data_IF_628797913319
#
_entry.id   IF_628797913319
#
_cell.length_a   1.000
_cell.length_b   1.000
_cell.length_c   1.000
_cell.angle_alpha   90.00
_cell.angle_beta   90.00
_cell.angle_gamma   90.00
#
_symmetry.space_group_name_H-M   'P 1'
#
loop_
_entity.id
_entity.type
_entity.pdbx_description
1 polymer ?
#
# COMPACT_ATOMS: atom_id res chain seq x y z
N UNK A 1 25.49 4.82 -2.14
CA UNK A 1 26.69 5.07 -1.63
C UNK A 1 26.98 5.22 -0.34
N UNK A 2 27.66 4.18 -0.08
CA UNK A 2 27.66 3.42 1.17
C UNK A 2 28.94 4.69 2.35
N UNK A 3 28.86 5.65 3.28
CA UNK A 3 29.94 6.04 4.17
C UNK A 3 29.39 5.43 5.14
N UNK A 4 30.87 4.99 6.02
CA UNK A 4 31.30 4.53 7.21
C UNK A 4 31.14 5.40 8.24
N UNK A 5 30.17 5.26 9.03
CA UNK A 5 29.75 6.38 10.01
C UNK A 5 30.80 5.95 11.14
N UNK A 6 32.01 6.89 11.28
CA UNK A 6 33.08 6.55 12.40
C UNK A 6 32.75 7.74 14.06
N UNK A 7 31.99 8.72 13.85
CA UNK A 7 31.60 9.75 14.40
C UNK A 7 30.61 10.93 14.09
N UNK A 8 29.95 11.27 14.90
CA UNK A 8 28.77 12.38 15.38
C UNK A 8 29.22 13.50 15.42
N UNK A 9 29.41 14.38 14.82
CA UNK A 9 28.21 14.45 12.94
C UNK A 9 29.24 13.85 12.22
N UNK A 10 29.24 13.10 10.92
CA UNK A 10 29.39 12.51 10.12
C UNK A 10 29.73 13.31 8.78
N UNK A 11 30.98 13.58 8.38
CA UNK A 11 30.77 14.25 7.31
C UNK A 11 30.74 13.55 5.76
N UNK A 12 29.40 13.95 4.82
CA UNK A 12 29.49 13.03 3.50
C UNK A 12 29.56 14.12 2.35
N UNK A 13 29.57 13.37 1.45
CA UNK A 13 29.00 14.12 0.08
C UNK A 13 28.18 13.75 -0.92
N UNK A 14 27.21 14.31 -1.14
CA UNK A 14 25.74 13.41 -1.87
C UNK A 14 26.34 13.71 -3.68
N UNK A 15 27.45 13.14 -4.54
CA UNK A 15 27.31 13.54 -5.66
C UNK A 15 26.43 12.77 -6.84
N UNK A 16 25.88 14.28 -7.53
CA UNK A 16 24.48 13.76 -8.26
C UNK A 16 25.12 14.58 -9.93
N UNK A 17 23.98 13.44 -10.62
CA UNK A 17 24.33 14.08 -11.96
C UNK A 17 24.21 15.31 -12.36
N UNK A 18 24.90 16.42 -13.59
CA UNK A 18 24.34 17.81 -13.97
C UNK A 18 23.20 17.40 -15.11
N UNK A 19 21.95 17.95 -14.43
CA UNK A 19 20.68 17.96 -14.80
C UNK A 19 19.70 16.71 -13.94
N UNK A 20 19.87 15.89 -13.04
CA UNK A 20 19.13 15.30 -12.42
C UNK A 20 18.18 16.53 -10.97
N UNK A 21 18.59 17.90 -11.35
CA UNK A 21 17.45 18.36 -10.82
C UNK A 21 16.90 19.66 -11.61
N UNK A 22 15.55 19.49 -11.75
CA UNK A 22 14.65 20.04 -12.58
C UNK A 22 14.45 21.51 -12.17
N UNK A 23 14.54 22.58 -12.97
CA UNK A 23 13.97 23.97 -12.29
C UNK A 23 12.71 24.11 -11.86
N UNK A 24 12.27 24.64 -10.67
CA UNK A 24 11.38 25.14 -10.06
C UNK A 24 10.51 24.02 -9.40
N UNK A 25 11.73 22.46 -9.55
CA UNK A 25 11.21 20.96 -8.43
C UNK A 25 11.92 21.21 -7.09
N UNK A 26 10.78 20.59 -6.43
CA UNK A 26 11.37 20.68 -4.65
C UNK A 26 11.82 18.77 -4.50
N UNK A 27 13.23 18.71 -4.10
CA UNK A 27 13.11 17.51 -3.93
C UNK A 27 13.39 17.28 -2.26
N UNK A 28 13.15 15.61 -1.77
CA UNK A 28 13.28 15.62 -0.74
C UNK A 28 14.77 14.85 -0.43
N UNK A 29 15.82 15.38 1.01
CA UNK A 29 17.41 14.51 1.26
C UNK A 29 16.64 13.29 2.38
N UNK A 30 17.25 12.58 2.26
CA UNK A 30 17.05 11.74 3.05
C UNK A 30 18.55 10.73 3.34
N UNK A 31 18.74 10.21 4.58
CA UNK A 31 20.07 9.48 5.20
C UNK A 31 19.28 8.65 6.03
N UNK A 32 19.78 7.41 5.92
CA UNK A 32 19.76 6.18 6.57
C UNK A 32 21.25 5.54 6.68
N UNK A 33 21.63 5.13 7.53
CA UNK A 33 22.46 4.44 8.31
C UNK A 33 21.97 2.68 8.72
N UNK A 34 22.61 2.00 7.98
CA UNK A 34 22.57 0.63 7.78
C UNK A 34 23.74 -0.37 8.84
N UNK A 35 23.57 -1.52 9.35
CA UNK A 35 24.60 -1.93 10.35
C UNK A 35 24.51 -3.62 9.73
N UNK A 36 25.04 -4.24 9.10
CA UNK A 36 25.13 -5.79 9.03
C UNK A 36 23.49 -5.95 7.82
N UNK A 37 23.24 -4.63 7.16
CA UNK A 37 21.85 -4.65 6.15
C UNK A 37 20.79 -4.48 6.89
N UNK A 38 20.56 -4.03 8.33
CA UNK A 38 19.56 -3.79 9.06
C UNK A 38 19.60 -2.42 9.04
N UNK A 39 19.08 -1.59 9.11
CA UNK A 39 18.68 0.00 9.31
C UNK A 39 18.61 0.15 10.81
N UNK A 40 19.77 1.53 11.27
CA UNK A 40 19.34 1.35 12.45
C UNK A 40 19.46 2.96 12.60
N UNK A 41 19.35 3.85 11.68
CA UNK A 41 19.10 5.43 11.74
C UNK A 41 18.29 5.61 10.57
N UNK A 42 17.06 6.48 10.61
CA UNK A 42 16.76 7.21 9.53
C UNK A 42 16.32 8.74 9.95
N UNK A 43 16.63 9.39 8.89
CA UNK A 43 16.02 10.65 8.56
C UNK A 43 14.39 10.80 8.76
N UNK A 44 13.72 11.57 9.76
CA UNK A 44 12.23 11.31 10.25
C UNK A 44 11.77 12.63 9.39
N UNK A 45 12.16 13.53 9.92
CA UNK A 45 12.04 15.03 9.07
C UNK A 45 12.11 14.99 7.72
N UNK A 46 11.12 15.60 6.85
CA UNK A 46 11.26 16.09 5.46
C UNK A 46 11.70 17.32 5.30
N UNK A 47 13.06 16.92 4.63
CA UNK A 47 14.19 17.70 4.44
C UNK A 47 13.73 18.56 2.89
N UNK A 48 13.49 19.52 2.69
CA UNK A 48 12.97 19.90 1.53
C UNK A 48 14.38 20.41 0.73
N UNK A 49 14.99 19.96 -0.32
CA UNK A 49 16.13 20.49 -1.44
C UNK A 49 15.56 21.28 -2.69
N UNK A 50 16.03 22.12 -3.10
CA UNK A 50 15.51 22.93 -4.05
C UNK A 50 16.89 22.95 -4.75
N UNK A 51 18.09 22.65 -4.27
CA UNK A 51 18.98 22.42 -5.75
C UNK A 51 19.92 23.78 -5.48
N UNK A 52 19.88 24.86 -4.91
CA UNK A 52 20.12 26.56 -4.36
C UNK A 52 21.48 26.47 -3.68
N UNK A 53 21.13 25.53 -2.75
CA UNK A 53 22.06 25.65 -1.32
C UNK A 53 22.57 24.14 -1.52
N UNK A 54 24.31 24.44 -1.83
CA UNK A 54 24.78 23.28 -2.13
C UNK A 54 26.29 22.91 -0.58
N UNK A 55 26.16 23.46 0.71
CA UNK A 55 26.94 23.40 1.84
C UNK A 55 26.10 23.62 2.83
N UNK A 56 26.31 22.85 3.84
CA UNK A 56 25.82 23.68 5.65
C UNK A 56 24.95 22.40 5.46
N UNK A 57 24.54 21.12 4.98
CA UNK A 57 23.45 20.46 5.53
C UNK A 57 23.58 19.98 6.63
N UNK A 58 22.89 19.88 7.19
CA UNK A 58 22.99 18.69 8.63
C UNK A 58 21.26 18.03 8.56
N UNK A 59 21.59 16.78 8.39
CA UNK A 59 20.63 15.74 8.35
C UNK A 59 20.17 15.19 9.27
N UNK A 60 19.87 15.47 10.49
CA UNK A 60 19.47 14.80 11.46
C UNK A 60 18.50 13.24 11.45
N UNK A 61 19.71 12.53 11.79
CA UNK A 61 19.18 10.72 11.73
C UNK A 61 18.84 10.18 13.58
N UNK A 62 17.50 9.83 12.94
CA UNK A 62 17.16 9.12 14.70
C UNK A 62 16.80 7.48 14.72
N UNK A 63 17.35 7.17 15.89
CA UNK A 63 17.37 5.66 15.85
C UNK A 63 16.01 5.07 15.49
N UNK A 64 16.02 4.51 14.81
CA UNK A 64 14.35 3.61 14.25
C UNK A 64 15.07 2.43 15.28
N UNK A 65 14.03 2.79 16.65
CA UNK A 65 13.63 1.93 17.43
C UNK A 65 12.96 0.16 16.52
N UNK A 66 13.37 -0.65 16.11
CA UNK A 66 12.73 -1.86 15.60
C UNK A 66 11.62 -1.70 14.53
N UNK A 67 11.53 0.19 13.87
CA UNK A 67 10.02 0.04 13.54
C UNK A 67 10.06 0.96 12.49
N UNK A 68 9.51 0.94 10.99
CA UNK A 68 9.39 1.87 10.43
C UNK A 68 10.09 2.97 10.14
N UNK A 69 10.67 2.49 9.08
CA UNK A 69 11.17 3.07 7.44
C UNK A 69 9.49 3.36 7.16
N UNK A 70 8.89 4.90 7.08
CA UNK A 70 7.63 4.90 6.22
C UNK A 70 7.29 3.81 5.01
N UNK A 71 6.70 3.12 5.64
CA UNK A 71 6.43 1.68 4.91
C UNK A 71 5.69 2.39 3.49
N UNK A 72 5.97 2.44 2.48
CA UNK A 72 5.07 2.76 1.04
C UNK A 72 3.87 2.15 1.82
N UNK A 73 2.82 2.94 1.05
CA UNK A 73 1.14 2.25 1.54
C UNK A 73 1.35 0.66 1.26
N UNK A 74 0.99 -0.27 2.25
CA UNK A 74 1.06 -1.89 1.47
C UNK A 74 0.19 -1.36 0.14
N UNK A 75 0.77 -2.13 -0.46
CA UNK A 75 0.56 -2.38 -2.32
C UNK A 75 -1.32 -2.13 -2.04
N UNK A 76 -1.93 -2.87 -1.10
CA UNK A 76 -3.26 -3.26 -1.09
C UNK A 76 -4.40 -1.50 -0.87
N UNK A 77 -3.49 -0.69 -0.48
CA UNK A 77 -3.86 0.73 0.22
C UNK A 77 -4.08 1.33 -1.70
N UNK A 78 -5.63 1.84 -1.76
CA UNK A 78 -6.12 2.11 -2.87
C UNK A 78 -7.47 1.39 -3.28
N UNK A 79 -8.29 1.89 -4.57
CA UNK A 79 -9.53 1.78 -4.81
C UNK A 79 -8.96 0.78 -5.80
N UNK A 80 -10.05 -0.22 -5.78
CA UNK A 80 -10.11 -1.33 -6.65
C UNK A 80 -11.51 -1.90 -7.22
N UNK A 81 -11.15 -2.22 -8.40
CA UNK A 81 -12.84 -2.81 -9.24
C UNK A 81 -12.35 -4.59 -9.79
N UNK A 82 -13.71 -4.97 -8.88
CA UNK A 82 -13.53 -6.44 -9.32
C UNK A 82 -13.43 -6.64 -10.69
N UNK A 83 -12.52 -7.84 -10.98
CA UNK A 83 -13.19 -8.07 -12.54
C UNK A 83 -13.50 -9.57 -12.30
N UNK A 84 -12.92 -10.55 -11.35
CA UNK A 84 -13.39 -11.91 -11.10
C UNK A 84 -13.57 -12.71 -9.69
N UNK A 85 -14.31 -13.45 -9.42
CA UNK A 85 -14.43 -14.09 -8.11
C UNK A 85 -14.43 -15.67 -8.66
N UNK A 86 -13.97 -16.51 -7.96
CA UNK A 86 -12.89 -17.80 -8.00
C UNK A 86 -13.33 -18.53 -9.33
N UNK A 87 -12.88 -17.41 -10.23
CA UNK A 87 -13.14 -17.87 -11.87
C UNK A 87 -14.23 -18.33 -12.57
N UNK A 88 -15.18 -17.15 -12.01
CA UNK A 88 -16.44 -17.38 -12.38
C UNK A 88 -17.02 -16.08 -13.45
N UNK A 89 -16.05 -15.10 -13.28
CA UNK A 89 -16.46 -13.55 -13.67
C UNK A 89 -17.03 -12.21 -13.03
N UNK A 90 -17.16 -11.34 -13.50
CA UNK A 90 -18.05 -10.52 -12.84
C UNK A 90 -18.75 -10.15 -14.07
N UNK A 91 -20.32 -10.06 -13.65
CA UNK A 91 -21.37 -9.58 -14.29
C UNK A 91 -20.76 -8.02 -14.97
N UNK A 92 -20.63 -7.69 -16.46
CA UNK A 92 -20.16 -7.00 -16.76
C UNK A 92 -20.75 -5.61 -17.10
N UNK A 93 -22.33 -5.56 -15.91
CA UNK A 93 -22.74 -4.43 -16.19
C UNK A 93 -22.84 -3.77 -14.02
N UNK A 94 -22.29 -4.61 -13.44
CA UNK A 94 -22.26 -4.44 -12.07
C UNK A 94 -21.06 -4.26 -11.96
N UNK A 95 -20.53 -3.33 -11.08
CA UNK A 95 -19.23 -2.85 -10.87
C UNK A 95 -19.05 -2.91 -9.56
N UNK A 96 -18.58 -4.11 -9.06
CA UNK A 96 -18.18 -4.17 -7.31
C UNK A 96 -16.47 -3.50 -6.89
N UNK A 97 -17.05 -2.61 -6.19
CA UNK A 97 -15.71 -1.81 -5.87
C UNK A 97 -15.47 -2.21 -4.63
N UNK A 98 -13.89 -2.03 -4.08
CA UNK A 98 -13.32 -2.23 -3.03
C UNK A 98 -12.26 -1.00 -3.10
N UNK A 99 -12.32 -0.37 -1.51
CA UNK A 99 -11.34 0.56 -1.29
C UNK A 99 -11.04 0.61 -0.08
N UNK A 100 -9.46 0.33 -0.22
CA UNK A 100 -8.59 0.32 1.75
C UNK A 100 -8.00 1.45 1.72
N UNK A 101 -8.12 2.15 2.75
CA UNK A 101 -7.43 3.12 3.14
C UNK A 101 -6.57 2.39 3.93
N UNK A 102 -5.36 3.91 4.33
CA UNK A 102 -4.15 3.31 4.95
C UNK A 102 -4.28 2.95 6.66
N UNK A 103 -5.11 3.62 7.14
CA UNK A 103 -6.17 3.52 8.38
C UNK A 103 -6.48 2.14 8.99
N UNK A 104 -6.55 0.74 7.60
CA UNK A 104 -7.26 -0.14 7.81
C UNK A 104 -8.70 0.14 7.60
N UNK A 105 -9.42 1.26 6.84
CA UNK A 105 -10.64 1.57 6.46
C UNK A 105 -11.33 0.78 5.33
N UNK A 106 -11.86 -0.25 5.58
CA UNK A 106 -12.36 -0.76 4.28
C UNK A 106 -13.80 0.01 3.77
N UNK A 107 -14.05 0.73 2.73
CA UNK A 107 -15.24 0.86 1.64
C UNK A 107 -15.82 0.24 0.62
N UNK A 108 -16.45 0.53 -0.28
CA UNK A 108 -17.26 -0.44 -0.89
C UNK A 108 -18.62 -0.66 -2.03
N UNK A 109 -18.45 -1.07 -3.13
CA UNK A 109 -20.28 -1.33 -3.24
C UNK A 109 -19.85 -3.43 -4.21
N UNK A 110 -20.62 -4.44 -3.34
CA UNK A 110 -20.59 -5.59 -3.86
C UNK A 110 -21.44 -5.65 -4.57
N UNK A 111 -21.98 -4.83 -5.71
CA UNK A 111 -22.94 -4.83 -6.50
C UNK A 111 -24.29 -3.94 -6.28
N UNK A 112 -24.97 -4.47 -5.48
CA UNK A 112 -26.40 -3.69 -5.31
C UNK A 112 -25.85 -2.73 -4.03
N UNK A 113 -25.62 -3.56 -3.28
CA UNK A 113 -25.21 -2.60 -1.70
C UNK A 113 -23.75 -2.51 -1.32
N UNK A 114 -23.53 -1.22 -0.68
CA UNK A 114 -22.64 -0.19 -0.31
C UNK A 114 -22.37 -1.14 1.69
N UNK A 115 -20.79 -1.59 1.25
CA UNK A 115 -20.76 -2.20 2.12
C UNK A 115 -19.79 -1.26 3.28
N UNK A 116 -19.26 -1.12 4.11
CA UNK A 116 -18.04 -0.74 4.99
C UNK A 116 -17.79 -1.65 6.63
N UNK A 117 -16.19 -1.68 6.78
CA UNK A 117 -16.04 -2.02 7.69
C UNK A 117 -13.98 -1.90 7.74
N UNK A 118 -13.55 -2.53 8.26
CA UNK A 118 -12.02 -2.37 8.52
C UNK A 118 -11.14 -4.23 8.03
N UNK A 119 -9.87 -3.77 7.71
CA UNK A 119 -9.13 -5.14 7.47
C UNK A 119 -7.33 -4.38 8.61
N UNK A 120 -7.12 -5.57 8.87
CA UNK A 120 -5.58 -5.17 9.18
C UNK A 120 -4.86 -6.33 8.05
N UNK A 121 -4.03 -4.58 8.02
CA UNK A 121 -2.99 -5.32 6.92
C UNK A 121 -1.62 -5.47 7.74
N UNK A 122 -0.90 -6.46 7.39
CA UNK A 122 0.41 -6.73 7.97
C UNK A 122 0.78 -7.44 6.91
N UNK A 123 2.17 -6.68 6.21
CA UNK A 123 3.23 -6.93 4.88
C UNK A 123 2.38 -7.56 3.96
N UNK A 124 2.31 -8.58 3.65
CA UNK A 124 1.62 -9.24 2.42
C UNK A 124 0.36 -9.99 2.85
N UNK A 125 0.30 -9.66 4.41
CA UNK A 125 -1.32 -10.44 5.11
C UNK A 125 -2.42 -9.36 5.14
N UNK A 126 -3.59 -9.69 4.51
CA UNK A 126 -4.48 -9.02 5.39
C UNK A 126 -5.80 -9.86 5.53
N UNK A 127 -6.76 -9.50 6.77
CA UNK A 127 -7.28 -9.67 7.33
C UNK A 127 -8.61 -9.00 7.56
N UNK A 128 -9.85 -8.97 6.37
CA UNK A 128 -11.23 -8.34 6.61
C UNK A 128 -11.52 -8.54 8.42
N UNK A 129 -12.23 -7.49 8.74
CA UNK A 129 -12.57 -7.24 9.92
C UNK A 129 -14.30 -7.68 9.53
N UNK A 130 -15.59 -7.55 10.36
CA UNK A 130 -16.97 -7.64 10.00
C UNK A 130 -17.44 -6.35 9.49
N UNK A 131 -17.53 -6.68 8.60
CA UNK A 131 -18.77 -6.05 6.73
C UNK A 131 -19.63 -5.87 7.45
N UNK A 132 -20.10 -5.01 7.60
CA UNK A 132 -21.24 -3.98 7.19
C UNK A 132 -22.09 -3.71 6.17
N UNK A 133 -23.25 -4.33 5.54
CA UNK A 133 -23.72 -3.51 4.32
C UNK A 133 -24.94 -3.29 4.36
N UNK A 134 -25.70 -2.54 3.27
CA UNK A 134 -27.50 -2.28 3.20
C UNK A 134 -27.82 -3.71 2.59
N UNK A 135 -28.92 -4.01 3.07
CA UNK A 135 -29.94 -4.45 2.34
C UNK A 135 -30.94 -4.54 1.55
N UNK A 136 -30.40 -3.95 0.11
CA UNK A 136 -31.26 -4.27 -1.10
C UNK A 136 -32.06 -5.23 -1.23
N UNK A 137 -33.05 -5.32 -2.00
CA UNK A 137 -33.51 -6.29 -2.68
C UNK A 137 -32.99 -6.49 -4.36
N UNK A 138 -32.13 -6.72 -5.12
CA UNK A 138 -31.64 -6.98 -6.16
C UNK A 138 -32.40 -8.10 -6.76
N UNK A 139 -32.03 -8.09 -8.13
CA UNK A 139 -32.02 -9.32 -8.96
C UNK A 139 -31.24 -10.50 -8.23
N UNK A 140 -31.51 -11.65 -8.74
CA UNK A 140 -30.91 -12.89 -7.96
C UNK A 140 -29.30 -13.03 -8.10
N UNK A 141 -29.68 -13.03 -9.36
CA UNK A 141 -27.88 -12.65 -9.96
C UNK A 141 -26.66 -11.54 -9.53
N UNK A 142 -27.66 -10.41 -9.19
CA UNK A 142 -27.12 -9.79 -8.49
C UNK A 142 -26.50 -9.60 -6.81
N UNK A 143 -27.72 -10.56 -6.24
CA UNK A 143 -27.28 -10.86 -4.64
C UNK A 143 -26.49 -12.30 -4.80
N UNK A 144 -26.48 -12.69 -5.71
CA UNK A 144 -25.75 -14.41 -5.77
C UNK A 144 -24.07 -13.62 -5.90
N UNK A 145 -23.66 -12.57 -6.43
CA UNK A 145 -22.43 -11.99 -6.84
C UNK A 145 -22.09 -11.46 -5.58
N UNK A 146 -22.96 -10.59 -4.64
CA UNK A 146 -22.78 -9.91 -3.55
C UNK A 146 -22.18 -10.89 -2.76
N UNK A 147 -23.06 -12.16 -2.64
CA UNK A 147 -23.12 -13.06 -1.56
C UNK A 147 -21.07 -14.08 -1.65
N UNK A 148 -20.73 -13.78 -3.33
CA UNK A 148 -19.64 -14.34 -3.62
C UNK A 148 -18.86 -13.61 -3.05
N UNK A 149 -18.74 -12.01 -3.46
CA UNK A 149 -18.04 -11.24 -3.50
C UNK A 149 -17.61 -11.44 -1.36
N UNK A 150 -18.39 -11.21 -0.58
CA UNK A 150 -18.30 -11.29 1.02
C UNK A 150 -17.74 -12.65 1.02
N UNK A 151 -18.22 -13.98 0.54
CA UNK A 151 -17.38 -14.80 1.04
C UNK A 151 -15.69 -14.54 0.83
N UNK A 152 -15.53 -14.41 -0.18
CA UNK A 152 -14.30 -13.66 -1.04
C UNK A 152 -13.38 -13.06 0.10
N UNK A 153 -13.99 -12.14 0.64
CA UNK A 153 -13.34 -11.01 1.54
C UNK A 153 -13.22 -11.68 3.23
N UNK A 154 -14.17 -12.50 3.60
CA UNK A 154 -14.03 -13.31 4.43
C UNK A 154 -13.21 -14.16 4.90
N UNK A 155 -12.89 -15.13 3.50
CA UNK A 155 -11.67 -15.90 3.55
C UNK A 155 -10.15 -16.02 3.33
N UNK A 156 -10.47 -14.49 2.98
CA UNK A 156 -9.18 -13.62 2.43
C UNK A 156 -8.07 -13.69 4.03
N UNK A 157 -6.64 -14.26 3.57
CA UNK A 157 -5.50 -14.61 4.52
C UNK A 157 -4.84 -13.32 4.11
N UNK A 158 -4.23 -13.40 2.94
CA UNK A 158 -3.07 -12.65 1.95
C UNK A 158 -3.82 -12.18 0.55
N UNK A 159 -3.00 -10.99 0.42
CA UNK A 159 -2.65 -10.38 -0.44
C UNK A 159 -1.72 -10.65 -1.90
N UNK A 160 -1.73 -10.50 -2.92
CA UNK A 160 -0.51 -10.13 -3.89
C UNK A 160 -0.96 -9.47 -4.97
N UNK A 161 0.46 -8.53 -5.49
CA UNK A 161 -0.06 -7.57 -6.70
C UNK A 161 0.31 -8.39 -8.14
N UNK A 162 -0.36 -8.83 -8.89
CA UNK A 162 0.52 -9.23 -10.10
C UNK A 162 1.17 -9.10 -10.95
N UNK A 163 1.77 -9.36 -11.90
CA UNK A 163 2.91 -8.57 -12.93
C UNK A 163 2.30 -7.20 -13.66
N UNK A 164 0.50 -7.75 -13.36
CA UNK A 164 -0.25 -5.90 -14.39
C UNK A 164 -0.35 -5.22 -14.00
N UNK A 165 -0.07 -5.29 -12.36
CA UNK A 165 -0.73 -4.56 -11.27
C UNK A 165 -2.03 -5.06 -10.31
N UNK A 166 -2.84 -5.74 -10.83
CA UNK A 166 -3.56 -6.32 -10.39
C UNK A 166 -3.98 -7.20 -8.93
N UNK A 167 -4.74 -6.26 -8.12
CA UNK A 167 -4.68 -6.72 -6.67
C UNK A 167 -5.32 -8.37 -7.06
N UNK A 168 -4.59 -9.63 -5.98
CA UNK A 168 -5.37 -10.57 -6.03
C UNK A 168 -4.97 -11.10 -4.40
N UNK A 169 -6.26 -11.60 -4.32
CA UNK A 169 -6.48 -11.74 -3.02
C UNK A 169 -6.44 -13.69 -2.82
N UNK A 170 -6.02 -14.15 -1.79
CA UNK A 170 -5.50 -15.47 -1.52
C UNK A 170 -6.38 -16.04 -0.41
N UNK A 171 -6.76 -17.45 -0.09
CA UNK A 171 -7.12 -17.26 0.88
C UNK A 171 -5.59 -18.26 1.95
N UNK A 172 -6.12 -18.55 3.18
CA UNK A 172 -5.25 -19.51 4.16
C UNK A 172 -4.47 -20.58 3.48
N UNK A 173 -4.61 -21.19 2.31
CA UNK A 173 -4.04 -22.32 1.83
C UNK A 173 -3.65 -21.58 0.67
N UNK A 174 -3.80 -20.26 0.08
CA UNK A 174 -3.31 -19.69 -1.48
C UNK A 174 -3.60 -19.83 -1.92
N UNK A 175 -4.91 -20.47 -2.30
CA UNK A 175 -5.54 -20.40 -3.32
C UNK A 175 -6.51 -19.03 -3.93
N UNK A 176 -6.38 -18.44 -5.28
CA UNK A 176 -7.41 -17.38 -5.28
C UNK A 176 -8.67 -17.50 -5.18
N UNK A 177 -8.85 -16.38 -5.07
CA UNK A 177 -10.21 -15.97 -4.62
C UNK A 177 -11.43 -14.86 -5.36
N UNK A 178 -10.09 -13.80 -5.05
CA UNK A 178 -10.92 -13.05 -6.34
C UNK A 178 -9.77 -12.00 -6.74
N UNK A 179 -9.67 -11.66 -8.02
CA UNK A 179 -9.18 -10.72 -8.59
C UNK A 179 -9.94 -9.33 -8.93
N UNK A 180 -9.17 -7.76 -8.70
CA UNK A 180 -9.24 -6.59 -8.83
C UNK A 180 -8.39 -6.13 -9.82
N UNK A 181 -8.37 -5.16 -10.47
CA UNK A 181 -7.97 -4.02 -11.06
C UNK A 181 -8.19 -2.77 -10.74
N UNK A 182 -7.05 -1.71 -10.73
CA UNK A 182 -6.33 -0.57 -9.58
C UNK A 182 -8.16 0.23 -10.98
N UNK A 183 -8.79 1.32 -9.80
CA UNK A 183 -9.83 1.81 -9.89
C UNK A 183 -9.47 3.47 -10.22
#
# INVERSE_FOLDING_TARGET
>A
MTIPARTSPTPFTLPYPAGALEEGHRYALRASISAAGELMFTTTEHVAFDGTQLDGFELMVQRTGGGDEPAAAPAIVGSWLAEDFGGGGVIDDLQSTLTIAADGTVTGHSGCNGFGGTATIAADKITFGPLAGTLMACAEAVMDQERKFHDALERTASFSIDAQGKLVLHDAAGAELAKFSAN
#
